data_IF_085820382197
#
_entry.id   IF_085820382197
#
_cell.length_a   1.000
_cell.length_b   1.000
_cell.length_c   1.000
_cell.angle_alpha   90.00
_cell.angle_beta   90.00
_cell.angle_gamma   90.00
#
_symmetry.space_group_name_H-M   'P 1'
#
loop_
_entity.id
_entity.type
_entity.pdbx_description
1 polymer ?
#
# COMPACT_ATOMS: atom_id res chain seq x y z
N UNK A 1 35.90 13.70 16.28
CA UNK A 1 34.48 13.37 16.18
C UNK A 1 34.01 14.80 15.59
N UNK A 2 33.13 13.88 14.58
CA UNK A 2 32.96 14.91 13.10
C UNK A 2 32.30 14.19 12.32
N UNK A 3 30.87 12.98 12.77
CA UNK A 3 30.47 12.04 11.76
C UNK A 3 28.84 11.73 12.38
N UNK A 4 28.67 12.16 13.51
CA UNK A 4 26.91 12.07 13.89
C UNK A 4 25.76 13.01 13.14
N UNK A 5 26.34 14.49 12.86
CA UNK A 5 25.60 15.39 12.54
C UNK A 5 24.83 14.88 10.85
N UNK A 6 26.05 14.58 10.23
CA UNK A 6 25.78 14.65 8.58
C UNK A 6 24.41 13.16 8.21
N UNK A 7 24.74 11.91 9.39
CA UNK A 7 23.71 11.28 8.60
C UNK A 7 22.33 11.39 9.52
N UNK A 8 21.86 12.44 10.55
CA UNK A 8 20.77 12.48 10.97
C UNK A 8 20.53 13.46 10.23
N UNK A 9 20.99 14.70 9.44
CA UNK A 9 20.34 15.51 8.14
C UNK A 9 20.21 14.93 6.80
N UNK A 10 21.06 14.05 6.38
CA UNK A 10 20.47 12.87 5.27
C UNK A 10 19.43 12.33 5.52
N UNK A 11 18.96 11.93 7.08
CA UNK A 11 17.76 11.05 6.98
C UNK A 11 16.31 12.03 6.99
N UNK A 12 16.68 13.08 7.67
CA UNK A 12 15.47 14.28 7.82
C UNK A 12 14.99 14.41 6.39
N UNK A 13 16.40 14.89 5.32
CA UNK A 13 16.23 14.94 4.12
C UNK A 13 15.19 13.77 3.43
N UNK A 14 15.66 12.78 3.36
CA UNK A 14 15.36 12.20 3.15
C UNK A 14 13.54 11.52 3.51
N UNK A 15 13.38 11.55 4.81
CA UNK A 15 11.99 11.46 5.49
C UNK A 15 11.16 12.94 4.81
N UNK A 16 11.45 14.26 4.92
CA UNK A 16 11.10 15.19 3.86
C UNK A 16 10.61 14.41 2.78
N UNK A 17 11.31 14.17 1.93
CA UNK A 17 11.00 12.95 0.47
C UNK A 17 10.37 12.53 0.68
N UNK A 18 9.99 11.57 0.97
CA UNK A 18 9.15 10.05 1.33
C UNK A 18 7.53 11.30 1.87
N UNK A 19 7.75 11.69 2.73
CA UNK A 19 6.25 12.47 2.78
C UNK A 19 5.91 13.41 1.58
N UNK A 20 6.86 13.79 0.66
CA UNK A 20 6.73 14.87 -0.61
C UNK A 20 5.93 14.23 -1.55
N UNK A 21 6.77 12.82 -2.00
CA UNK A 21 6.02 11.91 -2.54
C UNK A 21 4.77 11.69 -2.25
N UNK A 22 4.46 10.94 -0.60
CA UNK A 22 3.12 10.56 -0.71
C UNK A 22 2.11 12.31 -0.81
N UNK A 23 2.70 13.18 -0.53
CA UNK A 23 1.56 14.03 -0.99
C UNK A 23 0.91 14.23 -2.27
N UNK A 24 2.06 14.26 -3.20
CA UNK A 24 1.88 14.34 -4.83
C UNK A 24 1.27 13.31 -5.15
N UNK A 25 1.55 11.43 -4.71
CA UNK A 25 0.63 10.71 -4.93
C UNK A 25 -1.24 10.95 -4.29
N UNK A 26 -0.91 11.62 -3.00
CA UNK A 26 -2.74 11.92 -2.91
C UNK A 26 -3.46 13.04 -4.32
N UNK A 27 -1.85 14.47 -4.10
CA UNK A 27 -3.02 15.11 -4.72
C UNK A 27 -3.18 15.01 -6.54
N UNK A 28 -2.41 13.76 -6.84
CA UNK A 28 -2.65 12.66 -8.45
C UNK A 28 -3.90 12.31 -8.07
N UNK A 29 -4.26 11.38 -6.90
CA UNK A 29 -5.56 10.46 -6.43
C UNK A 29 -6.89 12.14 -6.35
N UNK A 30 -6.51 12.73 -5.96
CA UNK A 30 -7.64 14.51 -5.80
C UNK A 30 -7.38 14.62 -7.61
N UNK A 31 -7.10 14.93 -8.09
CA UNK A 31 -6.80 15.23 -9.37
C UNK A 31 -7.38 14.21 -10.18
N UNK A 32 -7.16 13.11 -10.14
CA UNK A 32 -8.29 11.77 -10.65
C UNK A 32 -9.83 11.81 -10.34
N UNK A 33 -10.11 12.23 -8.82
CA UNK A 33 -11.42 12.34 -8.31
C UNK A 33 -11.78 13.53 -9.01
N UNK A 34 -11.34 14.82 -9.19
CA UNK A 34 -11.76 16.05 -9.54
C UNK A 34 -12.69 15.32 -11.33
N UNK A 35 -11.80 15.02 -12.17
CA UNK A 35 -12.57 14.54 -13.75
C UNK A 35 -13.02 13.00 -13.59
N UNK A 36 -13.16 12.02 -12.32
CA UNK A 36 -13.85 11.50 -12.07
C UNK A 36 -15.31 10.81 -11.23
N UNK A 37 -14.95 12.34 -10.65
CA UNK A 37 -15.63 12.33 -9.51
C UNK A 37 -15.98 11.09 -8.45
N UNK A 38 -14.79 10.44 -8.27
CA UNK A 38 -14.62 9.49 -7.24
C UNK A 38 -12.97 9.14 -7.30
N UNK A 39 -12.45 8.63 -5.92
CA UNK A 39 -11.59 8.51 -5.70
C UNK A 39 -10.76 7.02 -6.72
N UNK A 40 -9.68 7.27 -7.36
CA UNK A 40 -8.90 5.70 -7.91
C UNK A 40 -9.53 4.14 -6.99
N UNK A 41 -10.15 3.84 -7.67
CA UNK A 41 -9.79 2.28 -7.09
C UNK A 41 -9.02 1.22 -6.52
N UNK A 42 -8.90 0.82 -5.33
CA UNK A 42 -7.65 0.46 -4.75
C UNK A 42 -7.76 -0.93 -5.84
N UNK A 43 -8.08 -1.58 -6.46
CA UNK A 43 -7.87 -2.50 -7.69
C UNK A 43 -9.01 -2.45 -8.43
N UNK A 44 -8.48 -2.49 -9.74
CA UNK A 44 -9.44 -2.63 -10.79
C UNK A 44 -8.88 -4.01 -11.63
N UNK A 45 -9.38 -4.78 -11.66
CA UNK A 45 -9.22 -6.01 -12.30
C UNK A 45 -7.64 -6.73 -12.39
N UNK A 46 -6.66 -6.65 -10.41
CA UNK A 46 -5.43 -6.72 -10.52
C UNK A 46 -4.78 -5.71 -11.02
N UNK A 47 -5.22 -4.32 -11.18
CA UNK A 47 -4.51 -3.14 -11.58
C UNK A 47 -4.95 -2.19 -10.37
N UNK A 48 -3.51 -1.55 -9.64
CA UNK A 48 -3.81 -0.45 -8.52
C UNK A 48 -4.43 0.31 -8.36
N UNK A 49 -4.38 0.70 -7.81
CA UNK A 49 -4.63 3.08 -7.65
C UNK A 49 -3.51 3.41 -8.33
N UNK A 50 -2.08 3.11 -8.33
CA UNK A 50 -1.08 3.29 -8.95
C UNK A 50 -0.84 3.96 -10.01
N UNK A 51 -1.54 2.73 -10.82
CA UNK A 51 -1.37 2.84 -12.66
C UNK A 51 -2.65 4.18 -12.86
N UNK A 52 -4.12 4.02 -11.74
CA UNK A 52 -5.15 4.79 -12.58
C UNK A 52 -4.44 6.13 -12.75
N UNK A 53 -3.76 6.46 -11.75
CA UNK A 53 -2.99 8.09 -11.91
C UNK A 53 -2.26 8.50 -12.36
N UNK A 54 -1.89 7.30 -13.19
CA UNK A 54 -0.42 7.79 -13.90
C UNK A 54 -0.57 9.34 -14.79
N UNK A 55 -1.57 9.32 -15.52
CA UNK A 55 -1.90 10.76 -16.30
C UNK A 55 -2.10 11.87 -14.96
N UNK A 56 -1.61 11.56 -14.03
CA UNK A 56 -2.35 12.73 -13.32
C UNK A 56 -0.73 13.39 -12.36
N UNK A 57 0.26 12.42 -12.62
CA UNK A 57 1.77 12.29 -12.27
C UNK A 57 2.78 12.42 -14.18
N UNK A 58 2.26 13.37 -14.48
CA UNK A 58 2.93 13.19 -15.78
C UNK A 58 3.48 12.05 -16.59
N UNK A 59 3.14 10.70 -16.31
CA UNK A 59 3.44 9.26 -16.80
C UNK A 59 2.16 8.75 -18.05
N UNK A 60 1.74 10.10 -18.36
CA UNK A 60 0.70 10.04 -19.55
C UNK A 60 1.06 8.73 -20.90
N UNK A 61 2.23 8.57 -21.22
CA UNK A 61 3.01 7.62 -22.49
C UNK A 61 3.47 6.45 -21.18
N UNK A 62 3.26 6.07 -20.36
CA UNK A 62 3.64 5.31 -19.77
C UNK A 62 2.47 4.26 -19.53
N UNK A 63 1.10 5.60 -19.26
CA UNK A 63 -0.77 4.40 -19.23
C UNK A 63 -0.81 4.07 -20.27
N UNK A 64 -0.28 4.39 -21.45
CA UNK A 64 -1.17 4.26 -23.10
C UNK A 64 -0.10 3.03 -23.24
N UNK A 65 0.32 2.54 -22.92
CA UNK A 65 1.54 1.32 -22.73
C UNK A 65 1.27 0.41 -21.83
N UNK A 66 0.08 0.20 -21.15
CA UNK A 66 -0.50 -0.13 -19.78
C UNK A 66 -1.73 -0.92 -20.97
N UNK A 67 -1.22 -2.98 -21.17
CA UNK A 67 -2.15 -3.41 -21.49
C UNK A 67 -3.50 -3.83 -20.34
N UNK A 68 -4.33 -2.99 -19.73
CA UNK A 68 -5.42 -3.54 -19.67
C UNK A 68 -6.23 -4.62 -20.05
N UNK A 69 -6.12 -4.55 -21.02
CA UNK A 69 -6.90 -6.10 -21.88
C UNK A 69 -6.15 -7.27 -21.79
N UNK A 70 -6.50 -8.18 -20.91
CA UNK A 70 -5.58 -9.73 -21.02
C UNK A 70 -6.45 -10.46 -19.72
N UNK A 71 -6.45 -11.35 -20.12
CA UNK A 71 -6.95 -12.83 -18.71
C UNK A 71 -5.82 -13.24 -17.87
N UNK A 72 -5.09 -12.16 -18.16
CA UNK A 72 -4.05 -12.55 -17.53
C UNK A 72 -3.53 -10.84 -16.35
N UNK A 73 -4.04 -10.22 -16.43
CA UNK A 73 -4.21 -9.06 -15.74
C UNK A 73 -2.92 -8.56 -15.67
N UNK A 74 -2.32 -7.56 -14.57
CA UNK A 74 -1.19 -6.80 -14.40
C UNK A 74 0.03 -7.95 -14.83
N UNK A 75 0.16 -8.95 -13.94
CA UNK A 75 1.24 -10.30 -14.21
C UNK A 75 1.38 -10.62 -15.91
N UNK A 76 0.21 -10.39 -16.70
CA UNK A 76 0.27 -10.68 -17.77
C UNK A 76 1.63 -10.68 -18.72
N UNK A 77 2.11 -11.22 -19.59
CA UNK A 77 3.43 -11.00 -20.74
C UNK A 77 3.72 -9.64 -21.37
N UNK A 78 2.11 -9.06 -21.94
CA UNK A 78 1.73 -8.08 -22.04
C UNK A 78 2.46 -6.50 -21.19
N UNK A 79 2.96 -7.00 -20.01
CA UNK A 79 2.37 -6.02 -19.05
C UNK A 79 4.55 -6.06 -18.41
N UNK A 80 5.01 -7.16 -18.75
CA UNK A 80 6.11 -7.34 -18.51
C UNK A 80 7.39 -6.20 -18.40
N UNK A 81 7.37 -5.75 -20.00
CA UNK A 81 8.68 -4.78 -19.13
C UNK A 81 7.58 -3.56 -18.67
N UNK A 82 6.71 -3.34 -18.10
CA UNK A 82 5.58 -1.98 -17.75
C UNK A 82 5.70 -2.67 -15.96
N UNK A 83 5.86 -3.63 -15.35
CA UNK A 83 5.87 -3.73 -14.31
C UNK A 83 7.86 -3.67 -13.86
N UNK A 84 8.43 -3.75 -14.83
CA UNK A 84 9.87 -3.42 -14.99
C UNK A 84 10.40 -1.65 -14.47
N UNK A 85 9.51 -0.83 -15.07
CA UNK A 85 9.71 0.78 -15.11
C UNK A 85 9.38 1.13 -13.48
N UNK A 86 10.57 1.31 -13.39
CA UNK A 86 10.89 2.62 -12.05
C UNK A 86 10.17 3.77 -12.09
N UNK A 87 9.32 4.07 -11.05
CA UNK A 87 8.63 5.61 -11.34
C UNK A 87 9.30 5.96 -9.54
N UNK A 88 10.24 7.01 -9.79
CA UNK A 88 11.16 7.34 -8.30
C UNK A 88 9.97 8.03 -7.60
N UNK A 89 8.82 8.80 -7.95
CA UNK A 89 7.40 9.42 -7.06
C UNK A 89 6.96 8.13 -6.38
N UNK A 90 7.12 6.78 -7.17
CA UNK A 90 6.50 5.54 -5.87
C UNK A 90 7.54 4.86 -4.46
N UNK A 91 9.17 5.37 -4.96
CA UNK A 91 9.65 4.63 -4.09
C UNK A 91 9.99 6.41 -2.70
N UNK A 92 9.96 5.17 -1.58
CA UNK A 92 10.79 6.04 -0.59
C UNK A 92 12.22 6.16 -0.08
N UNK A 93 13.21 6.99 -0.29
CA UNK A 93 14.57 7.25 -0.75
C UNK A 93 15.17 6.71 0.77
N UNK A 94 14.30 6.20 1.99
CA UNK A 94 14.86 6.11 3.16
C UNK A 94 14.91 4.17 3.51
N UNK A 95 13.90 4.16 2.33
CA UNK A 95 14.41 2.07 2.09
C UNK A 95 15.31 1.94 1.35
N UNK A 96 16.47 1.17 1.82
CA UNK A 96 17.34 0.51 0.79
C UNK A 96 16.75 -0.27 0.05
N UNK A 97 15.52 -0.97 0.14
CA UNK A 97 14.78 -2.35 -0.63
C UNK A 97 14.46 -1.11 -1.98
N UNK A 98 14.43 0.58 -1.92
CA UNK A 98 13.72 0.24 -3.10
C UNK A 98 14.78 1.26 -4.12
N UNK A 99 16.23 0.59 -3.57
CA UNK A 99 17.04 0.25 -4.72
C UNK A 99 17.32 -0.58 -5.38
N UNK A 100 17.16 -2.08 -4.84
CA UNK A 100 17.18 -3.48 -4.89
C UNK A 100 17.06 -3.95 -6.20
N UNK A 101 16.97 -4.26 -7.26
CA UNK A 101 16.86 -5.13 -8.57
C UNK A 101 15.16 -4.41 -9.23
N UNK A 102 15.34 -4.56 -10.52
CA UNK A 102 14.98 -5.32 -11.82
C UNK A 102 12.66 -4.52 -11.66
N UNK A 103 12.86 -4.66 -10.47
CA UNK A 103 11.19 -3.88 -10.46
C UNK A 103 10.67 -3.04 -10.21
N UNK A 104 9.68 -2.62 -10.60
CA UNK A 104 8.67 -1.30 -10.33
C UNK A 104 7.97 -1.73 -9.05
N UNK A 105 8.75 -1.80 -8.11
CA UNK A 105 8.49 -1.54 -6.67
C UNK A 105 7.17 -0.29 -6.39
N UNK A 106 6.66 -0.41 -5.10
CA UNK A 106 6.57 0.94 -4.07
C UNK A 106 6.28 0.66 -2.90
N UNK A 107 6.79 1.60 -2.49
CA UNK A 107 6.63 2.27 -0.71
C UNK A 107 5.44 2.57 -0.14
N UNK A 108 4.78 3.05 -1.23
CA UNK A 108 3.11 3.67 -0.85
C UNK A 108 2.30 2.66 -1.16
N UNK A 109 0.90 2.85 -0.25
CA UNK A 109 -0.44 1.59 -0.26
C UNK A 109 -1.48 3.05 0.51
N UNK A 110 -2.30 2.59 -0.08
CA UNK A 110 -3.73 2.97 -0.46
C UNK A 110 -4.72 2.19 0.76
N UNK A 111 -4.87 3.08 1.91
CA UNK A 111 -5.71 2.39 3.18
C UNK A 111 -7.39 1.62 2.03
N UNK A 112 -7.64 0.50 2.59
CA UNK A 112 -8.12 -0.74 2.12
C UNK A 112 -9.29 -1.10 3.20
N UNK A 113 -9.65 -0.45 4.65
CA UNK A 113 -10.07 0.10 5.62
C UNK A 113 -9.79 -1.27 6.78
N UNK A 114 -10.42 -2.13 7.37
CA UNK A 114 -10.73 -3.62 8.22
C UNK A 114 -10.06 -4.65 7.43
N UNK A 115 -10.81 -4.81 6.03
CA UNK A 115 -10.09 -5.85 5.02
C UNK A 115 -11.06 -6.97 5.23
N UNK A 116 -11.29 -8.28 4.58
CA UNK A 116 -12.53 -8.52 3.84
C UNK A 116 -12.96 -9.73 4.88
N UNK A 117 -12.68 -10.18 6.72
CA UNK A 117 -12.65 -11.10 7.16
C UNK A 117 -13.83 -10.98 7.92
N UNK A 118 -14.25 -9.65 8.09
CA UNK A 118 -15.35 -9.34 8.72
C UNK A 118 -15.99 -8.46 8.22
N UNK A 119 -15.73 -7.38 7.40
CA UNK A 119 -16.75 -5.93 7.24
C UNK A 119 -16.26 -5.62 5.22
N UNK A 120 -15.77 -6.66 4.48
CA UNK A 120 -14.92 -6.37 3.32
C UNK A 120 -14.15 -5.27 3.22
N UNK A 121 -13.73 -4.86 2.20
CA UNK A 121 -13.06 -3.46 1.81
C UNK A 121 -13.78 -2.32 2.42
N UNK A 122 -13.64 -1.71 3.41
CA UNK A 122 -13.89 -0.30 3.92
C UNK A 122 -13.01 0.74 3.87
N UNK A 123 -12.58 1.23 3.26
CA UNK A 123 -11.31 2.23 2.93
C UNK A 123 -12.12 2.91 1.63
N UNK A 124 -10.80 3.85 1.78
CA UNK A 124 -10.87 5.51 0.25
C UNK A 124 -11.05 4.55 -0.67
N UNK A 125 -9.84 3.48 -0.82
CA UNK A 125 -9.06 2.86 -1.91
C UNK A 125 -9.78 1.19 -1.98
N UNK A 126 -11.14 1.16 -2.15
CA UNK A 126 -11.68 0.02 -2.47
C UNK A 126 -11.10 -0.48 -3.75
N UNK A 127 -10.79 -1.81 -4.15
CA UNK A 127 -11.56 -2.65 -5.04
C UNK A 127 -12.55 -2.31 -6.21
N UNK A 128 -12.41 -2.49 -7.27
CA UNK A 128 -14.41 -2.23 -8.24
C UNK A 128 -15.00 -3.62 -7.60
N UNK A 129 -15.97 -3.21 -8.04
CA UNK A 129 -16.73 -4.62 -7.64
C UNK A 129 -16.90 -5.60 -8.46
N UNK A 130 -16.66 -6.91 -8.31
CA UNK A 130 -16.53 -7.95 -9.68
C UNK A 130 -14.80 -8.14 -9.78
N UNK A 131 -14.30 -7.37 -9.09
CA UNK A 131 -12.56 -7.70 -9.52
C UNK A 131 -11.95 -9.11 -8.68
N UNK A 132 -12.96 -10.14 -8.79
CA UNK A 132 -12.47 -11.08 -7.76
C UNK A 132 -12.25 -10.66 -6.11
N UNK A 133 -12.21 -9.73 -5.90
CA UNK A 133 -12.47 -8.81 -4.40
C UNK A 133 -14.11 -8.34 -3.64
N UNK A 134 -14.25 -8.67 -2.75
CA UNK A 134 -15.23 -7.85 -2.00
C UNK A 134 -15.33 -7.41 -1.72
N UNK A 135 -15.02 -6.32 -2.65
CA UNK A 135 -14.94 -4.51 -2.84
C UNK A 135 -16.29 -4.09 -3.38
N UNK A 136 -16.61 -3.35 -2.55
CA UNK A 136 -18.16 -2.04 -3.41
C UNK A 136 -17.64 -1.12 -4.18
N UNK A 137 -16.65 -1.07 -4.90
CA UNK A 137 -16.52 -0.14 -6.06
C UNK A 137 -15.55 1.29 -5.53
N UNK A 138 -15.28 2.63 -6.03
CA UNK A 138 -14.57 3.37 -5.78
C UNK A 138 -15.69 4.18 -4.86
N UNK A 139 -14.94 5.32 -4.20
CA UNK A 139 -15.43 5.90 -3.29
C UNK A 139 -15.89 7.32 -3.58
N UNK A 140 -16.60 8.32 -3.46
CA UNK A 140 -17.14 9.55 -3.74
C UNK A 140 -16.24 10.41 -2.63
N UNK A 141 -16.02 11.28 -2.18
CA UNK A 141 -15.93 12.34 -1.36
C UNK A 141 -16.70 12.66 -0.13
N UNK A 142 -18.05 12.63 -0.75
CA UNK A 142 -19.73 12.22 0.02
C UNK A 142 -19.58 11.09 0.89
N UNK A 143 -18.96 10.16 0.19
CA UNK A 143 -19.10 8.74 0.97
C UNK A 143 -17.78 8.52 1.93
N UNK A 144 -17.21 10.23 2.49
CA UNK A 144 -16.38 9.90 3.20
C UNK A 144 -16.76 10.72 4.67
N UNK A 145 -17.52 9.69 5.46
CA UNK A 145 -18.83 10.54 6.45
C UNK A 145 -17.70 11.72 7.57
N UNK A 146 -16.86 10.91 7.83
CA UNK A 146 -15.79 11.37 9.07
C UNK A 146 -14.94 12.50 8.78
N UNK A 147 -14.93 12.79 7.25
CA UNK A 147 -14.20 13.87 6.65
C UNK A 147 -13.01 13.65 6.30
N UNK A 148 -12.48 13.94 4.60
CA UNK A 148 -11.32 13.73 4.76
C UNK A 148 -9.76 14.27 5.20
N UNK A 149 -10.30 14.93 6.39
CA UNK A 149 -9.27 15.54 7.17
C UNK A 149 -8.64 14.48 8.64
N UNK A 150 -9.47 13.44 8.71
CA UNK A 150 -9.71 12.63 9.60
C UNK A 150 -9.28 11.15 9.15
N UNK A 151 -9.49 11.30 7.71
CA UNK A 151 -9.07 9.89 7.10
C UNK A 151 -7.86 9.59 6.86
N UNK A 152 -7.13 8.53 6.73
CA UNK A 152 -5.90 8.35 6.61
C UNK A 152 -6.56 7.77 5.19
N UNK A 153 -5.70 8.15 4.13
CA UNK A 153 -5.83 7.75 2.64
C UNK A 153 -4.42 6.47 1.91
N UNK A 154 -3.23 7.61 2.37
CA UNK A 154 -2.72 6.75 1.99
C UNK A 154 -1.36 6.20 3.47
N UNK A 155 -0.58 5.30 3.39
CA UNK A 155 0.94 5.51 4.35
C UNK A 155 2.09 4.67 3.54
N UNK A 156 2.74 4.61 3.76
CA UNK A 156 4.31 4.31 3.58
C UNK A 156 4.35 2.53 4.16
N UNK A 157 5.33 1.59 3.43
CA UNK A 157 5.58 0.50 3.48
C UNK A 157 6.85 0.55 3.48
N UNK A 158 7.32 -0.61 3.82
CA UNK A 158 8.69 -1.05 3.21
C UNK A 158 8.80 -2.57 2.46
N UNK A 159 9.31 -2.22 1.33
CA UNK A 159 9.46 -3.32 0.44
C UNK A 159 10.14 -3.95 0.71
N UNK A 160 9.55 -5.47 0.20
CA UNK A 160 10.34 -6.85 0.66
C UNK A 160 11.30 -7.35 -0.38
N UNK A 161 12.31 -7.65 0.70
CA UNK A 161 13.54 -7.61 0.14
C UNK A 161 14.71 -8.93 0.04
N UNK A 162 13.85 -9.95 0.42
CA UNK A 162 14.53 -11.51 0.68
C UNK A 162 15.33 -12.06 2.03
N UNK A 163 15.22 -10.37 2.44
CA UNK A 163 16.20 -10.61 4.14
C UNK A 163 15.55 -11.43 4.93
N UNK A 164 14.43 -11.30 4.89
CA UNK A 164 13.12 -11.65 5.82
C UNK A 164 12.88 -11.07 7.23
N UNK A 165 13.29 -10.26 7.01
CA UNK A 165 12.96 -8.81 7.83
C UNK A 165 11.81 -8.48 8.42
N UNK A 166 11.39 -9.09 10.09
CA UNK A 166 10.16 -9.05 10.49
C UNK A 166 8.87 -8.60 9.72
N UNK A 167 9.14 -6.95 9.45
CA UNK A 167 8.43 -5.92 8.87
C UNK A 167 8.11 -5.56 7.44
N UNK A 168 9.52 -6.46 6.46
CA UNK A 168 9.01 -6.60 5.16
C UNK A 168 8.69 -7.96 4.50
N UNK A 169 8.21 -8.77 5.84
CA UNK A 169 7.30 -9.88 5.12
C UNK A 169 6.03 -10.11 5.71
N UNK A 170 5.41 -10.65 4.75
CA UNK A 170 4.22 -11.10 5.20
C UNK A 170 4.25 -12.61 5.41
N UNK A 171 3.90 -13.04 6.76
CA UNK A 171 3.96 -14.17 7.78
C UNK A 171 2.73 -14.49 7.63
N UNK A 172 2.62 -16.13 7.70
CA UNK A 172 1.86 -16.62 7.78
C UNK A 172 1.83 -16.94 9.66
N UNK A 173 0.96 -16.92 10.09
CA UNK A 173 0.74 -17.14 12.01
C UNK A 173 0.45 -18.40 11.66
N UNK A 174 0.72 -19.62 12.95
CA UNK A 174 0.63 -20.86 13.06
C UNK A 174 -0.88 -21.57 12.94
N UNK A 175 -1.84 -21.00 13.04
CA UNK A 175 -3.36 -21.55 13.29
C UNK A 175 -4.14 -20.69 12.13
N UNK A 176 -5.08 -21.12 11.91
CA UNK A 176 -6.09 -20.56 11.15
C UNK A 176 -7.05 -19.65 11.61
N UNK A 177 -7.43 -18.62 11.41
CA UNK A 177 -8.31 -18.06 11.86
C UNK A 177 -9.48 -16.98 10.89
N UNK A 178 -10.57 -18.38 10.36
CA UNK A 178 -11.50 -18.15 9.63
C UNK A 178 -12.65 -17.32 9.66
N UNK A 179 -13.06 -17.17 11.02
CA UNK A 179 -14.28 -16.41 11.32
C UNK A 179 -14.01 -15.08 11.53
N UNK A 180 -14.80 -14.44 11.17
CA UNK A 180 -14.59 -12.81 11.86
C UNK A 180 -14.62 -12.67 13.31
N UNK A 181 -15.21 -13.30 14.12
CA UNK A 181 -14.86 -13.34 15.77
C UNK A 181 -13.80 -13.83 15.92
N UNK A 182 -12.53 -14.24 15.17
CA UNK A 182 -11.60 -14.27 15.07
C UNK A 182 -10.49 -12.92 14.95
N UNK A 183 -11.04 -12.09 14.43
CA UNK A 183 -10.44 -11.05 14.00
C UNK A 183 -9.76 -10.57 14.64
N UNK A 184 -9.89 -10.03 16.06
CA UNK A 184 -8.69 -9.56 17.17
C UNK A 184 -7.90 -10.54 17.45
N UNK A 185 -7.98 -12.10 17.63
CA UNK A 185 -7.65 -12.91 17.65
C UNK A 185 -6.16 -13.59 17.01
N UNK A 186 -6.54 -13.50 15.35
CA UNK A 186 -5.72 -13.16 14.66
C UNK A 186 -4.73 -11.58 14.68
N UNK A 187 -5.08 -10.46 14.95
CA UNK A 187 -4.29 -9.48 15.06
C UNK A 187 -3.27 -9.79 16.39
N UNK A 188 -4.07 -10.26 17.58
CA UNK A 188 -2.53 -10.61 18.48
C UNK A 188 -2.17 -11.74 17.79
N UNK A 189 -2.28 -12.41 17.10
CA UNK A 189 -1.27 -14.12 17.13
C UNK A 189 -0.05 -13.11 16.00
N UNK A 190 -0.74 -12.34 15.07
CA UNK A 190 0.53 -11.92 14.06
C UNK A 190 1.38 -10.47 14.79
N UNK A 191 0.59 -10.06 15.91
CA UNK A 191 1.37 -8.96 16.50
C UNK A 191 2.48 -9.55 17.61
N UNK A 192 2.01 -10.83 18.34
CA UNK A 192 3.39 -11.56 18.72
C UNK A 192 3.47 -12.44 18.48
N UNK A 193 3.55 -13.01 17.12
CA UNK A 193 4.64 -14.24 16.27
C UNK A 193 6.17 -13.82 16.52
N UNK A 194 6.83 -15.13 16.92
CA UNK A 194 8.10 -15.03 16.73
C UNK A 194 8.43 -15.61 15.30
N UNK A 195 9.22 -14.79 14.71
CA UNK A 195 9.29 -14.86 13.13
C UNK A 195 10.33 -15.76 12.54
N UNK A 196 11.27 -16.31 14.28
CA UNK A 196 12.26 -17.33 14.01
C UNK A 196 11.86 -18.82 13.54
N UNK A 197 11.84 -19.42 12.62
CA UNK A 197 11.55 -20.59 11.76
C UNK A 197 10.13 -20.50 11.28
N UNK A 198 9.49 -19.57 11.16
CA UNK A 198 8.11 -19.05 10.40
C UNK A 198 8.47 -18.83 8.93
N UNK A 199 6.96 -19.38 8.42
CA UNK A 199 7.31 -19.41 6.68
C UNK A 199 6.63 -18.24 6.27
N UNK A 200 6.77 -17.53 5.39
CA UNK A 200 6.38 -16.11 4.89
C UNK A 200 6.86 -15.72 3.45
N UNK A 201 5.96 -15.19 2.92
CA UNK A 201 6.61 -13.97 1.41
C UNK A 201 7.60 -13.24 1.51
N UNK A 202 8.41 -12.82 1.25
CA UNK A 202 9.60 -11.91 1.63
C UNK A 202 9.98 -11.22 0.67
N UNK A 203 9.43 -11.55 -0.38
CA UNK A 203 9.20 -10.27 -1.85
C UNK A 203 8.07 -9.83 -1.57
N UNK A 204 6.78 -10.22 -1.24
CA UNK A 204 5.64 -10.14 -1.84
C UNK A 204 5.02 -8.21 -1.42
N UNK A 205 5.75 -7.97 -0.02
CA UNK A 205 5.44 -6.32 0.36
C UNK A 205 6.07 -5.55 -0.97
N UNK A 206 5.23 -5.08 -1.45
CA UNK A 206 5.77 -4.01 -2.49
C UNK A 206 6.03 -3.59 -3.86
N UNK A 207 5.45 -5.43 -3.89
CA UNK A 207 6.68 -6.35 -4.99
C UNK A 207 5.88 -5.32 -6.70
N UNK A 208 4.58 -4.87 -6.82
CA UNK A 208 4.85 -4.17 -7.77
C UNK A 208 3.62 -2.90 -7.65
N UNK A 209 3.61 -1.67 -7.97
CA UNK A 209 2.87 -0.20 -8.43
C UNK A 209 2.22 -1.17 -9.31
N UNK A 210 2.23 -1.75 -9.95
CA UNK A 210 1.03 -1.98 -10.85
C UNK A 210 0.05 -2.83 -10.44
N UNK A 211 0.54 -3.80 -9.76
CA UNK A 211 -0.72 -4.82 -8.76
C UNK A 211 -1.44 -3.88 -7.85
N UNK A 212 -2.67 -4.44 -8.03
CA UNK A 212 -3.84 -3.93 -7.33
C UNK A 212 -4.21 -4.70 -6.13
N UNK A 213 -3.21 -4.82 -4.83
CA UNK A 213 -3.96 -6.05 -3.81
C UNK A 213 -3.29 -5.42 -2.51
N UNK A 214 -3.76 -5.90 -1.40
CA UNK A 214 -3.26 -5.89 -0.14
C UNK A 214 -1.55 -6.53 0.31
N UNK A 215 -0.30 -5.78 0.44
CA UNK A 215 0.73 -6.15 0.86
C UNK A 215 1.37 -4.99 -0.66
N UNK A 216 0.94 -5.53 -1.35
CA UNK A 216 1.48 -4.35 -2.70
C UNK A 216 1.37 -3.00 -2.48
N UNK A 217 0.12 -2.54 -2.85
CA UNK A 217 -0.27 -1.56 -2.77
C UNK A 217 -1.30 -0.89 -1.59
N UNK A 218 -2.15 -2.12 -1.43
CA UNK A 218 -3.53 -1.68 -0.25
C UNK A 218 -2.41 -2.37 0.92
N UNK A 219 -3.03 -1.43 2.32
CA UNK A 219 -2.79 -1.66 3.38
C UNK A 219 -4.12 -2.04 4.36
N UNK A 220 -4.13 -2.51 5.96
CA UNK A 220 -5.83 -2.48 6.25
C UNK A 220 -5.39 -2.36 7.40
N UNK A 221 -6.56 -2.14 8.58
CA UNK A 221 -6.26 -1.11 10.12
C UNK A 221 -6.41 -2.11 10.94
N UNK A 222 -6.57 -3.69 10.65
CA UNK A 222 -6.23 -4.83 11.40
C UNK A 222 -5.30 -4.64 12.43
N UNK A 223 -4.09 -4.31 12.08
CA UNK A 223 -2.67 -4.64 12.77
C UNK A 223 -2.10 -2.59 13.30
N UNK A 224 -1.55 -2.27 14.47
CA UNK A 224 -1.26 -1.02 14.42
C UNK A 224 -0.36 -0.88 13.65
N UNK A 225 0.27 0.33 13.47
CA UNK A 225 1.90 0.51 13.05
C UNK A 225 3.11 0.17 13.46
N UNK A 226 3.63 -0.32 12.93
CA UNK A 226 5.11 -0.97 13.24
C UNK A 226 4.77 -2.39 13.57
N UNK A 227 3.63 -3.14 13.48
CA UNK A 227 3.63 -4.38 13.54
C UNK A 227 3.98 -5.15 12.06
N UNK A 228 4.33 -6.56 12.42
CA UNK A 228 4.36 -7.39 11.07
C UNK A 228 3.12 -7.62 10.49
N UNK A 229 3.25 -7.60 9.25
CA UNK A 229 2.06 -7.98 8.03
C UNK A 229 2.30 -9.63 8.58
N UNK A 230 0.70 -10.20 8.24
CA UNK A 230 0.56 -11.88 8.21
C UNK A 230 -0.66 -12.13 7.43
N UNK A 231 -0.28 -13.07 7.01
CA UNK A 231 -1.77 -14.05 6.37
C UNK A 231 -2.40 -14.77 7.84
N UNK A 232 -4.18 -14.87 7.92
CA UNK A 232 -4.64 -15.92 8.89
C UNK A 232 -5.08 -16.84 8.44
N UNK A 233 -4.13 -17.31 7.48
CA UNK A 233 -3.98 -18.74 6.66
C UNK A 233 -5.36 -19.60 6.27
N UNK A 234 -5.90 -18.36 6.23
CA UNK A 234 -7.33 -18.05 4.84
C UNK A 234 -6.51 -17.57 3.81
N UNK A 235 -7.52 -17.54 2.45
CA UNK A 235 -6.75 -16.97 1.45
C UNK A 235 -6.28 -15.54 1.35
N UNK A 236 -5.30 -14.98 0.87
CA UNK A 236 -5.67 -13.83 0.40
C UNK A 236 -6.83 -13.30 0.09
N UNK A 237 -8.00 -12.34 0.42
CA UNK A 237 -6.97 -10.69 0.99
C UNK A 237 -7.42 -10.62 2.88
N UNK A 238 -7.91 -12.11 3.59
CA UNK A 238 -7.88 -12.14 4.98
C UNK A 238 -7.10 -12.28 6.15
N UNK A 239 -5.40 -11.44 5.46
CA UNK A 239 -4.63 -10.90 6.29
C UNK A 239 -5.02 -9.30 6.91
N UNK A 240 -3.55 -9.48 8.05
CA UNK A 240 -3.20 -8.14 8.40
C UNK A 240 -2.03 -7.22 7.68
N UNK A 241 -2.24 -6.31 6.73
CA UNK A 241 -0.94 -5.62 6.36
C UNK A 241 -0.82 -4.19 6.74
N UNK A 242 0.29 -4.59 7.44
CA UNK A 242 0.58 -3.25 8.17
C UNK A 242 1.32 -2.27 7.69
N UNK A 243 1.37 -1.10 8.24
CA UNK A 243 1.72 0.20 7.80
C UNK A 243 3.17 -0.11 8.61
N UNK A 244 4.14 0.51 8.42
CA UNK A 244 5.63 0.34 8.36
C UNK A 244 6.26 1.21 8.02
N UNK A 245 7.70 2.00 8.88
CA UNK A 245 8.20 3.02 8.34
C UNK A 245 10.15 3.07 8.89
N UNK A 246 10.98 3.57 8.29
CA UNK A 246 12.07 3.72 8.64
C UNK A 246 12.38 4.58 9.48
N UNK A 247 11.40 5.68 9.85
CA UNK A 247 11.72 6.84 10.05
C UNK A 247 11.43 6.61 11.90
N UNK A 248 12.39 7.61 12.31
CA UNK A 248 12.76 8.02 13.69
C UNK A 248 11.30 8.59 13.70
N UNK A 249 10.23 7.85 14.62
CA UNK A 249 8.71 9.25 15.07
C UNK A 249 7.56 8.78 14.34
N UNK A 250 7.64 7.16 13.92
CA UNK A 250 6.15 6.76 13.23
C UNK A 250 6.29 6.45 12.02
N UNK A 251 5.20 6.36 11.46
CA UNK A 251 4.47 5.94 10.50
C UNK A 251 4.33 7.34 10.04
N UNK A 252 4.37 7.97 8.77
CA UNK A 252 3.97 8.93 7.58
C UNK A 252 2.28 8.13 7.09
N UNK A 253 1.40 8.81 7.23
CA UNK A 253 0.27 9.13 6.71
C UNK A 253 -0.44 10.14 5.77
N UNK A 254 -1.09 10.28 4.93
CA UNK A 254 -1.74 11.07 4.15
C UNK A 254 -3.35 11.52 4.52
N UNK A 255 -3.55 12.81 4.66
CA UNK A 255 -5.12 12.96 4.63
C UNK A 255 -5.32 14.34 4.35
N UNK A 256 -6.67 15.06 3.89
CA UNK A 256 -6.97 16.22 3.36
C UNK A 256 -6.67 17.21 4.56
N UNK A 257 -6.03 18.24 4.55
CA UNK A 257 -5.71 19.03 5.98
C UNK A 257 -7.11 20.06 5.64
N UNK A 258 -7.92 19.78 6.81
CA UNK A 258 -9.01 20.77 6.71
C UNK A 258 -8.03 22.34 6.70
N UNK A 259 -8.77 23.22 5.67
CA UNK A 259 -8.71 24.50 4.86
C UNK A 259 -9.35 24.74 6.59
N UNK A 260 -8.27 26.09 7.19
CA UNK A 260 -9.06 26.83 8.03
C UNK A 260 -9.66 27.91 7.36
N UNK A 261 -10.97 28.03 7.03
CA UNK A 261 -11.80 29.07 6.14
C UNK A 261 -11.50 30.28 6.54
N UNK A 262 -11.38 30.91 5.38
CA UNK A 262 -11.24 32.59 5.62
C UNK A 262 -12.39 33.16 6.02
#
# INVERSE_FOLDING_TARGET
MLLTGLGRTREASRRVQCQSHMRQIMLACHAYHSVHQMFPPGNCYGFSLHSAILPQIDQGPLFQQIDFGANLGPDGPANEHIREQRIPLFLCPSDPASSAGGAGRTNYSGNAGIGVQCDGYRGIFQPLQNSGFRGQGPVSESQVVDGLSNTVALSELLIGDGSRHRLRTIWNVPDAYPACSQLDQFADACSRLDVSGQVGDDWGRGRSWLRGDNGNNLHNHISVPGEPSCNNRNWVPGGTFAVVSQHAGGVNVSRRTARAGL
#
